data_IF_766930312191
#
_entry.id   IF_766930312191
#
_cell.length_a   1.000
_cell.length_b   1.000
_cell.length_c   1.000
_cell.angle_alpha   90.00
_cell.angle_beta   90.00
_cell.angle_gamma   90.00
#
_symmetry.space_group_name_H-M   'P 1'
#
loop_
_entity.id
_entity.type
_entity.pdbx_description
1 polymer ?
#
# COMPACT_ATOMS: atom_id res chain seq x y z
N UNK A 1 -19.14 -26.82 5.60
CA UNK A 1 -19.11 -25.72 4.11
C UNK A 1 -17.59 -25.04 4.18
N UNK A 2 -16.65 -25.97 3.18
CA UNK A 2 -15.12 -24.98 3.49
C UNK A 2 -14.92 -23.84 2.04
N UNK A 3 -15.30 -22.76 2.98
CA UNK A 3 -15.21 -21.41 1.80
C UNK A 3 -13.52 -21.07 1.51
N UNK A 4 -13.92 -20.78 0.18
CA UNK A 4 -12.68 -20.97 -0.88
C UNK A 4 -12.24 -19.75 -0.58
N UNK A 5 -10.79 -18.83 0.51
CA UNK A 5 -10.95 -17.78 -0.01
C UNK A 5 -9.78 -17.35 -1.09
N UNK A 6 -10.25 -16.67 -2.20
CA UNK A 6 -9.19 -16.13 -3.02
C UNK A 6 -8.73 -15.21 -2.87
N UNK A 7 -7.42 -15.62 -2.14
CA UNK A 7 -6.23 -14.16 -1.94
C UNK A 7 -6.02 -13.64 -3.81
N UNK A 8 -5.99 -12.83 -4.01
CA UNK A 8 -5.33 -12.01 -5.09
C UNK A 8 -4.11 -11.32 -4.52
N UNK A 9 -3.02 -11.72 -5.41
CA UNK A 9 -1.68 -10.66 -5.30
C UNK A 9 -1.90 -9.16 -5.48
N UNK A 10 -2.96 -8.84 -4.21
CA UNK A 10 -3.22 -7.42 -4.49
C UNK A 10 -2.44 -6.71 -3.50
N UNK A 11 -1.04 -6.91 -3.05
CA UNK A 11 -0.57 -6.21 -2.32
C UNK A 11 0.13 -5.10 -3.18
N UNK A 12 -0.64 -4.05 -3.28
CA UNK A 12 -1.01 -2.62 -3.70
C UNK A 12 0.82 -2.47 -2.71
N UNK A 13 1.96 -1.76 -3.81
CA UNK A 13 3.09 -1.06 -3.34
C UNK A 13 3.12 -0.01 -2.27
N UNK A 14 1.72 0.89 -2.18
CA UNK A 14 1.54 1.43 -1.18
C UNK A 14 1.38 0.87 0.39
N UNK A 15 0.91 -0.33 0.47
CA UNK A 15 0.50 -1.07 1.57
C UNK A 15 1.87 -1.59 1.90
N UNK A 16 2.69 -0.66 2.95
CA UNK A 16 3.70 -0.94 3.55
C UNK A 16 3.57 -0.91 4.87
N UNK A 17 4.41 -1.62 5.67
CA UNK A 17 4.72 -1.47 6.99
C UNK A 17 3.70 -0.82 7.86
N UNK A 18 4.04 0.34 7.68
CA UNK A 18 3.32 1.91 8.42
C UNK A 18 1.87 1.76 8.13
N UNK A 19 1.77 1.66 7.07
CA UNK A 19 -0.16 1.06 6.73
C UNK A 19 -0.95 0.06 7.28
N UNK A 20 -0.15 -0.86 7.28
CA UNK A 20 -0.25 -2.38 7.66
C UNK A 20 -0.61 -2.02 9.80
N UNK A 21 -0.02 -1.38 9.91
CA UNK A 21 0.12 -1.22 11.52
C UNK A 21 -1.15 0.22 11.98
N UNK A 22 -1.17 0.68 10.86
CA UNK A 22 -1.98 1.72 11.11
C UNK A 22 -3.88 1.02 10.96
N UNK A 23 -3.73 0.26 9.78
CA UNK A 23 -4.89 -0.71 10.01
C UNK A 23 -5.54 -1.63 10.87
N UNK A 24 -4.08 -2.53 11.42
CA UNK A 24 -4.19 -3.12 12.49
C UNK A 24 -4.58 -2.84 14.03
N UNK A 25 -4.48 -1.32 14.11
CA UNK A 25 -4.52 -0.18 15.27
C UNK A 25 -6.04 0.12 15.05
N UNK A 26 -6.68 0.75 13.84
CA UNK A 26 -8.22 0.74 13.68
C UNK A 26 -8.69 -0.62 13.86
N UNK A 27 -8.39 -1.75 13.82
CA UNK A 27 -9.28 -2.85 13.98
C UNK A 27 -9.08 -3.64 14.89
N UNK A 28 -8.49 -2.77 16.02
CA UNK A 28 -7.90 -3.66 17.54
C UNK A 28 -9.14 -2.07 18.03
N UNK A 29 -9.17 -1.12 18.11
CA UNK A 29 -9.75 0.01 18.53
C UNK A 29 -11.85 -0.22 18.10
N UNK A 30 -12.39 -0.61 16.89
CA UNK A 30 -12.64 -1.17 16.46
C UNK A 30 -13.42 -2.70 17.16
N UNK A 31 -12.75 -3.69 17.56
CA UNK A 31 -12.85 -4.12 18.14
C UNK A 31 -13.58 -4.17 19.59
N UNK A 32 -12.49 -3.42 20.53
CA UNK A 32 -12.70 -3.09 21.71
C UNK A 32 -13.68 -1.77 22.10
N UNK A 33 -14.46 -1.53 21.12
CA UNK A 33 -16.11 -0.43 21.13
C UNK A 33 -15.19 1.18 21.42
N UNK A 34 -13.99 1.50 21.30
CA UNK A 34 -13.43 2.43 21.62
C UNK A 34 -13.83 3.36 20.52
N UNK A 35 -15.12 4.03 20.80
CA UNK A 35 -15.26 5.10 19.70
C UNK A 35 -14.13 6.31 19.03
N UNK A 36 -13.71 6.80 20.35
CA UNK A 36 -12.84 7.88 20.02
C UNK A 36 -11.49 7.33 19.76
N UNK A 37 -10.97 6.46 20.18
CA UNK A 37 -9.76 5.78 19.80
C UNK A 37 -10.08 5.08 18.49
N UNK A 38 -10.92 4.76 18.32
CA UNK A 38 -11.49 4.26 16.45
C UNK A 38 -11.05 5.56 15.32
N UNK A 39 -12.14 6.74 16.27
CA UNK A 39 -12.00 8.03 14.86
C UNK A 39 -10.42 8.45 14.66
N UNK A 40 -9.73 8.43 16.06
CA UNK A 40 -8.51 8.82 16.12
C UNK A 40 -7.52 7.81 15.01
N UNK A 41 -7.89 6.51 15.28
CA UNK A 41 -6.53 5.49 14.05
C UNK A 41 -7.14 5.53 12.85
N UNK A 42 -8.67 5.69 12.82
CA UNK A 42 -9.27 5.84 11.64
C UNK A 42 -9.06 6.96 10.15
N UNK A 43 -8.55 8.28 11.11
CA UNK A 43 -8.02 9.50 10.24
C UNK A 43 -6.38 9.07 10.33
N UNK A 44 -5.33 8.70 11.16
CA UNK A 44 -4.54 8.56 11.13
C UNK A 44 -4.29 7.07 10.00
N UNK A 45 -4.74 6.32 9.85
CA UNK A 45 -4.80 5.64 8.66
C UNK A 45 -5.26 6.16 7.27
N UNK A 46 -6.35 6.95 7.32
CA UNK A 46 -6.69 8.01 5.91
C UNK A 46 -5.20 8.70 5.32
N UNK A 47 -4.71 9.57 6.73
CA UNK A 47 -3.38 10.31 6.55
C UNK A 47 -1.90 9.34 6.03
N UNK A 48 -2.15 7.92 6.50
CA UNK A 48 -0.97 7.06 6.35
C UNK A 48 -0.77 6.46 4.88
N UNK A 49 -2.22 6.35 4.32
CA UNK A 49 -2.67 5.70 3.02
C UNK A 49 -2.16 6.93 2.04
N UNK A 50 -2.51 7.81 2.28
CA UNK A 50 -2.43 9.28 1.41
C UNK A 50 -0.57 9.15 1.31
N UNK A 51 0.07 9.52 2.56
CA UNK A 51 1.18 9.40 2.53
C UNK A 51 2.03 7.95 1.94
N UNK A 52 1.52 7.36 1.91
CA UNK A 52 2.31 5.77 1.63
C UNK A 52 2.24 6.01 -0.31
N UNK A 53 0.86 6.07 -0.48
CA UNK A 53 0.46 6.82 -2.28
C UNK A 53 1.71 7.70 -2.49
N UNK A 54 1.78 8.51 -2.46
CA UNK A 54 2.02 10.07 -2.45
C UNK A 54 4.09 9.39 -2.88
N UNK A 55 4.55 8.97 -1.38
CA UNK A 55 5.73 8.34 -1.88
C UNK A 55 6.04 7.38 -3.00
N UNK A 56 5.02 6.27 -3.14
CA UNK A 56 5.55 5.60 -4.16
C UNK A 56 4.94 6.45 -5.54
N UNK A 57 4.06 7.02 -5.28
CA UNK A 57 4.13 8.38 -7.01
C UNK A 57 5.45 8.48 -7.27
N UNK A 58 6.45 9.39 -5.96
CA UNK A 58 7.78 10.05 -6.14
C UNK A 58 8.15 8.89 -6.40
N UNK A 59 8.23 7.72 -5.85
CA UNK A 59 9.26 6.65 -5.97
C UNK A 59 9.36 6.50 -7.93
N UNK A 60 7.77 6.04 -8.35
CA UNK A 60 7.90 5.93 -9.35
C UNK A 60 8.47 7.30 -10.59
N UNK A 61 7.73 8.47 -10.10
CA UNK A 61 8.30 9.74 -11.31
C UNK A 61 9.63 9.88 -11.17
N UNK A 62 10.68 9.20 -10.01
CA UNK A 62 12.07 9.68 -9.92
C UNK A 62 12.57 8.88 -11.43
N UNK A 63 12.19 7.61 -10.96
CA UNK A 63 12.80 6.43 -12.56
C UNK A 63 12.60 7.15 -13.57
N UNK A 64 11.23 8.10 -13.59
CA UNK A 64 11.13 8.52 -15.17
C UNK A 64 11.57 9.80 -15.53
N UNK A 65 12.59 10.46 -14.81
CA UNK A 65 13.27 11.77 -14.47
C UNK A 65 14.90 11.44 -15.26
N UNK A 66 15.47 10.17 -15.05
CA UNK A 66 16.51 10.06 -15.25
C UNK A 66 16.64 9.47 -17.04
N UNK A 67 17.39 9.81 -17.68
CA UNK A 67 17.59 9.81 -18.57
C UNK A 67 18.43 8.12 -19.31
N UNK A 68 18.12 7.52 -18.45
CA UNK A 68 18.37 6.26 -17.90
C UNK A 68 17.11 5.13 -18.53
N UNK A 69 17.23 4.31 -19.79
CA UNK A 69 15.95 3.22 -20.13
C UNK A 69 16.26 2.35 -19.04
N UNK A 70 17.22 2.22 -18.59
CA UNK A 70 16.98 0.79 -17.54
C UNK A 70 16.24 1.54 -16.56
N UNK A 71 16.04 2.57 -15.98
CA UNK A 71 15.26 3.14 -14.80
C UNK A 71 13.85 3.03 -15.21
N UNK A 72 13.62 3.32 -16.67
CA UNK A 72 12.32 3.40 -16.71
C UNK A 72 11.13 2.35 -16.84
N UNK A 73 11.86 1.33 -17.17
CA UNK A 73 11.91 -0.27 -16.94
C UNK A 73 11.23 -0.66 -15.93
N UNK A 74 12.09 -0.28 -15.12
CA UNK A 74 11.84 -0.99 -13.39
C UNK A 74 10.73 -0.31 -13.43
N UNK A 75 10.26 1.37 -13.63
CA UNK A 75 9.66 2.18 -13.33
C UNK A 75 8.14 1.17 -14.15
N UNK A 76 8.24 0.65 -15.03
CA UNK A 76 6.99 0.25 -15.44
C UNK A 76 6.63 -1.37 -15.00
N UNK A 77 7.77 -2.03 -14.32
CA UNK A 77 7.29 -3.15 -14.21
C UNK A 77 6.88 -3.13 -12.66
N UNK A 78 7.32 -2.18 -12.26
CA UNK A 78 6.81 -1.52 -10.77
C UNK A 78 5.36 -1.31 -10.72
N UNK A 79 5.28 -0.33 -11.76
CA UNK A 79 3.74 -0.47 -12.20
C UNK A 79 2.78 -1.45 -12.64
N UNK A 80 3.15 -1.80 -13.28
CA UNK A 80 1.72 -3.22 -13.76
C UNK A 80 2.50 -4.48 -12.88
N UNK A 81 3.17 -4.45 -12.15
CA UNK A 81 3.40 -6.23 -11.19
C UNK A 81 4.24 -7.13 -12.53
N UNK A 82 4.61 -6.43 -13.62
CA UNK A 82 4.66 -7.50 -14.60
C UNK A 82 6.19 -8.75 -13.99
N UNK A 83 5.42 -9.31 -14.00
CA UNK A 83 6.83 -10.72 -14.27
C UNK A 83 7.11 -11.22 -15.14
N UNK A 84 8.27 -11.24 -15.47
CA UNK A 84 8.95 -11.55 -17.13
C UNK A 84 8.75 -13.26 -16.32
N UNK A 85 7.93 -14.13 -16.77
CA UNK A 85 8.38 -15.61 -16.56
C UNK A 85 8.98 -16.30 -17.02
N UNK A 86 10.38 -16.58 -16.78
CA UNK A 86 10.95 -17.57 -17.28
C UNK A 86 11.20 -18.63 -18.01
#
# INVERSE_FOLDING_TARGET
>A
QTEVIRVFPNQKPWMNQEVRKLFRQRNLAFKKKHEDDYKKARVALRRGIRSAKREYGILIENNFASNEMRNMWKGLKTLTDYKISS
#
